data_IF_371383458862
#
_entry.id   IF_371383458862
#
_cell.length_a   1.000
_cell.length_b   1.000
_cell.length_c   1.000
_cell.angle_alpha   90.00
_cell.angle_beta   90.00
_cell.angle_gamma   90.00
#
_symmetry.space_group_name_H-M   'P 1'
#
loop_
_entity.id
_entity.type
_entity.pdbx_description
1 polymer ?
#
# COMPACT_ATOMS: atom_id res chain seq x y z
N UNK A 1 -31.64 -16.58 9.00
CA UNK A 1 -31.14 -15.58 10.09
C UNK A 1 -29.16 -15.69 10.31
N UNK A 2 -28.44 -14.76 9.65
CA UNK A 2 -26.75 -14.51 9.67
C UNK A 2 -26.40 -15.18 10.90
N UNK A 3 -25.64 -16.12 11.14
CA UNK A 3 -24.77 -16.55 12.43
C UNK A 3 -23.50 -15.26 12.66
N UNK A 4 -23.27 -15.33 14.28
CA UNK A 4 -22.21 -14.77 14.58
C UNK A 4 -21.16 -15.52 13.43
N UNK A 5 -20.78 -16.48 14.11
CA UNK A 5 -19.76 -17.56 13.22
C UNK A 5 -19.71 -17.36 11.41
N UNK A 6 -20.63 -16.47 10.72
CA UNK A 6 -20.20 -16.22 9.09
C UNK A 6 -21.03 -14.90 8.77
N UNK A 7 -20.74 -13.86 9.81
CA UNK A 7 -21.32 -12.43 9.77
C UNK A 7 -20.11 -11.27 10.27
N UNK A 8 -19.85 -10.50 9.61
CA UNK A 8 -18.92 -9.17 10.47
C UNK A 8 -20.19 -8.66 11.18
N UNK A 9 -19.52 -8.03 11.93
CA UNK A 9 -20.50 -6.76 12.90
C UNK A 9 -20.83 -5.61 11.63
N UNK A 10 -20.31 -5.56 10.55
CA UNK A 10 -20.75 -4.44 9.38
C UNK A 10 -22.06 -5.33 8.58
N UNK A 11 -21.60 -6.39 8.47
CA UNK A 11 -23.02 -7.10 7.95
C UNK A 11 -24.24 -7.41 8.85
N UNK A 12 -24.48 -7.28 9.94
CA UNK A 12 -25.20 -6.88 10.76
C UNK A 12 -25.73 -6.01 10.68
N UNK A 13 -24.93 -4.92 11.24
CA UNK A 13 -25.46 -3.62 10.98
C UNK A 13 -26.06 -3.22 9.71
N UNK A 14 -25.47 -3.61 8.60
CA UNK A 14 -26.30 -2.98 7.24
C UNK A 14 -27.34 -3.59 7.28
N UNK A 15 -27.37 -5.05 7.59
CA UNK A 15 -28.54 -5.90 7.43
C UNK A 15 -30.08 -4.78 8.06
N UNK A 16 -29.55 -4.43 9.31
CA UNK A 16 -30.50 -3.67 10.45
C UNK A 16 -30.64 -2.06 10.16
N UNK A 17 -29.74 -1.48 8.62
CA UNK A 17 -29.96 -0.14 9.21
C UNK A 17 -30.76 0.34 7.99
N UNK A 18 -31.70 1.40 8.51
CA UNK A 18 -32.86 2.03 7.13
C UNK A 18 -32.24 2.66 6.34
N UNK A 19 -31.11 2.85 6.27
CA UNK A 19 -30.59 3.80 5.33
C UNK A 19 -30.01 3.21 4.01
N UNK A 20 -30.43 3.33 2.77
CA UNK A 20 -30.31 2.45 1.77
C UNK A 20 -29.91 3.85 0.39
N UNK A 21 -28.79 4.45 0.23
CA UNK A 21 -28.57 5.34 -0.65
C UNK A 21 -28.60 5.28 -2.39
N UNK A 22 -28.53 3.79 -2.35
CA UNK A 22 -28.62 3.34 -3.77
C UNK A 22 -28.90 1.54 -4.01
N UNK A 23 -30.12 1.43 -4.30
CA UNK A 23 -30.54 0.03 -4.48
C UNK A 23 -29.41 -1.13 -4.92
N UNK A 24 -27.92 -0.74 -5.90
CA UNK A 24 -26.89 -1.13 -6.10
C UNK A 24 -26.12 -1.54 -4.92
N UNK A 25 -25.91 -0.44 -3.99
CA UNK A 25 -25.18 -0.42 -2.78
C UNK A 25 -25.56 -1.64 -1.60
N UNK A 26 -24.85 -1.97 -0.63
CA UNK A 26 -25.28 -2.15 0.23
C UNK A 26 -26.38 -1.28 1.63
N UNK A 27 -27.02 -1.78 2.43
CA UNK A 27 -27.06 -0.61 3.02
C UNK A 27 -26.14 0.14 3.89
N UNK A 28 -26.81 1.17 4.53
CA UNK A 28 -26.11 2.24 5.35
C UNK A 28 -25.83 3.53 4.68
N UNK A 29 -25.15 4.36 5.59
CA UNK A 29 -24.15 5.46 5.58
C UNK A 29 -22.75 5.49 4.46
N UNK A 30 -22.94 6.29 3.45
CA UNK A 30 -21.88 6.01 3.09
C UNK A 30 -20.84 7.14 3.45
N UNK A 31 -19.58 7.37 3.70
CA UNK A 31 -18.35 8.52 4.04
C UNK A 31 -17.83 8.80 2.57
N UNK A 32 -18.40 9.68 1.88
CA UNK A 32 -18.10 10.18 0.37
C UNK A 32 -17.20 11.52 0.02
N UNK A 33 -16.32 12.05 0.97
CA UNK A 33 -15.53 13.05 1.15
C UNK A 33 -14.21 12.00 1.54
N UNK A 34 -13.14 12.05 0.72
CA UNK A 34 -11.85 11.70 1.01
C UNK A 34 -10.63 12.57 0.70
N UNK A 35 -10.22 12.77 1.40
CA UNK A 35 -9.19 13.80 2.23
C UNK A 35 -8.11 13.07 2.14
N UNK A 36 -7.90 11.89 2.49
CA UNK A 36 -6.19 11.32 2.91
C UNK A 36 -5.78 11.28 1.52
N UNK A 37 -5.60 10.91 0.04
CA UNK A 37 -4.63 10.86 -1.21
C UNK A 37 -5.08 11.91 -1.63
N UNK A 38 -4.23 12.20 -2.65
CA UNK A 38 -4.57 13.40 -3.33
C UNK A 38 -5.14 12.94 -4.71
N UNK A 39 -5.66 13.65 -5.73
CA UNK A 39 -7.20 13.18 -6.24
C UNK A 39 -6.39 12.07 -7.46
N UNK A 40 -5.90 12.24 -7.72
CA UNK A 40 -4.99 10.87 -9.01
C UNK A 40 -5.03 9.91 -7.96
N UNK A 41 -4.48 9.90 -6.94
CA UNK A 41 -4.58 8.15 -6.53
C UNK A 41 -5.72 7.73 -5.94
N UNK A 42 -6.80 8.60 -5.28
CA UNK A 42 -7.93 8.43 -5.01
C UNK A 42 -8.89 8.28 -6.50
N UNK A 43 -8.92 8.98 -7.49
CA UNK A 43 -9.49 8.53 -8.14
C UNK A 43 -9.53 7.24 -9.09
N UNK A 44 -8.35 6.61 -9.20
CA UNK A 44 -7.72 5.27 -9.72
C UNK A 44 -8.81 4.19 -8.77
N UNK A 45 -8.78 4.56 -7.52
CA UNK A 45 -9.52 3.23 -6.92
C UNK A 45 -10.89 3.47 -6.27
N UNK A 46 -11.29 4.89 -6.96
CA UNK A 46 -12.59 5.34 -6.79
C UNK A 46 -13.08 5.06 -8.61
N UNK A 47 -12.71 4.68 -9.23
CA UNK A 47 -13.18 4.19 -10.48
C UNK A 47 -13.22 2.27 -10.30
N UNK A 48 -11.73 1.70 -9.53
CA UNK A 48 -12.03 0.20 -9.48
C UNK A 48 -13.12 -0.27 -8.49
N UNK A 49 -12.83 0.36 -7.32
CA UNK A 49 -13.44 -0.05 -6.05
C UNK A 49 -14.97 0.61 -5.52
N UNK A 50 -15.40 1.87 -6.18
CA UNK A 50 -16.25 2.67 -5.35
C UNK A 50 -17.20 3.04 -6.57
N UNK A 51 -17.08 3.25 -8.00
CA UNK A 51 -17.84 3.08 -8.65
C UNK A 51 -17.91 4.61 -8.66
N UNK A 52 -17.02 5.30 -8.78
CA UNK A 52 -16.76 6.85 -9.14
C UNK A 52 -17.56 8.10 -8.25
N UNK A 53 -18.24 7.17 -6.59
CA UNK A 53 -18.86 8.00 -5.56
C UNK A 53 -18.30 8.96 -4.75
N UNK A 54 -16.64 7.96 -4.56
CA UNK A 54 -15.87 9.08 -3.84
C UNK A 54 -15.79 10.85 -4.44
N UNK A 55 -15.85 11.48 -3.58
CA UNK A 55 -15.58 13.06 -3.82
C UNK A 55 -14.03 13.34 -2.93
N UNK A 56 -13.14 13.19 -4.25
CA UNK A 56 -11.63 13.56 -3.57
C UNK A 56 -11.82 15.09 -3.53
N UNK A 57 -11.26 15.98 -1.89
CA UNK A 57 -11.21 16.95 -1.64
C UNK A 57 -9.95 17.21 -1.06
N UNK A 58 -8.54 16.76 -1.13
CA UNK A 58 -7.09 17.18 -1.00
C UNK A 58 -6.65 17.40 -2.40
N UNK A 59 -7.21 17.56 -3.30
CA UNK A 59 -6.54 17.99 -4.00
C UNK A 59 -5.61 17.22 -4.91
N UNK A 60 -4.89 17.96 -5.98
CA UNK A 60 -3.50 17.83 -7.17
C UNK A 60 -2.20 17.81 -6.54
N UNK A 61 -1.11 17.04 -6.26
CA UNK A 61 0.13 16.85 -5.55
C UNK A 61 0.50 18.81 -5.60
N UNK A 62 1.15 18.59 -4.40
CA UNK A 62 1.77 19.48 -4.39
C UNK A 62 3.48 19.51 -3.22
N UNK A 63 4.32 19.83 -3.37
CA UNK A 63 5.49 19.55 -3.04
C UNK A 63 6.16 18.19 -2.48
N UNK A 64 5.37 17.45 -3.68
CA UNK A 64 5.98 16.32 -3.73
C UNK A 64 7.18 16.61 -4.22
N UNK A 65 8.41 15.28 -4.06
CA UNK A 65 9.61 15.09 -4.53
C UNK A 65 9.57 14.60 -5.67
N UNK A 66 8.59 12.79 -6.17
CA UNK A 66 7.60 12.31 -7.63
C UNK A 66 6.58 12.76 -7.22
N UNK A 67 5.87 12.29 -8.51
CA UNK A 67 4.63 12.23 -8.78
C UNK A 67 3.77 11.63 -8.39
N UNK A 68 2.36 12.02 -7.93
CA UNK A 68 1.33 10.84 -7.19
C UNK A 68 1.14 9.70 -7.33
N UNK A 69 1.64 8.78 -8.42
CA UNK A 69 1.66 7.97 -8.99
C UNK A 69 2.90 7.80 -10.02
N UNK A 70 3.32 6.77 -9.77
CA UNK A 70 4.53 6.17 -10.91
C UNK A 70 4.72 4.64 -11.20
N UNK A 71 5.18 4.28 -11.79
CA UNK A 71 5.50 2.66 -12.01
C UNK A 71 6.92 2.31 -12.49
N UNK A 72 7.59 1.60 -12.23
CA UNK A 72 8.54 0.72 -12.88
C UNK A 72 8.71 -0.57 -13.38
N UNK A 73 8.57 -0.94 -14.34
CA UNK A 73 8.38 -2.23 -14.86
C UNK A 73 10.25 -2.96 -14.83
N UNK A 74 9.61 -3.74 -14.08
CA UNK A 74 11.30 -4.81 -13.36
C UNK A 74 10.62 -6.03 -14.25
N UNK A 75 11.41 -6.55 -15.22
CA UNK A 75 12.13 -7.77 -15.88
C UNK A 75 12.47 -8.75 -15.16
N UNK A 76 11.76 -9.28 -14.01
CA UNK A 76 11.65 -10.32 -12.99
C UNK A 76 10.79 -11.49 -12.98
N UNK A 77 11.40 -12.29 -12.58
CA UNK A 77 10.31 -13.85 -12.58
C UNK A 77 9.93 -13.99 -11.12
N UNK A 78 8.87 -13.91 -10.99
CA UNK A 78 8.04 -14.55 -9.92
C UNK A 78 8.46 -15.88 -9.36
N UNK A 79 9.11 -16.43 -8.22
CA UNK A 79 9.08 -17.50 -7.59
C UNK A 79 8.21 -17.83 -6.49
N UNK A 80 8.11 -19.08 -6.54
CA UNK A 80 6.98 -20.22 -5.94
C UNK A 80 7.36 -20.88 -4.94
N UNK A 81 8.45 -20.63 -4.49
CA UNK A 81 8.94 -22.56 -3.70
C UNK A 81 7.72 -23.36 -2.77
N UNK A 82 8.07 -24.29 -3.10
CA UNK A 82 6.82 -25.78 -2.76
C UNK A 82 5.61 -25.04 -1.61
N UNK A 83 4.64 -25.21 -1.84
CA UNK A 83 3.93 -24.76 -1.49
C UNK A 83 3.39 -22.98 -0.73
N UNK A 84 4.57 -22.26 -0.91
CA UNK A 84 4.84 -20.95 0.37
C UNK A 84 4.39 -20.24 -1.10
N UNK A 85 4.28 -18.74 0.02
CA UNK A 85 4.12 -17.55 -0.70
C UNK A 85 4.83 -17.32 -2.27
N UNK A 86 4.55 -16.12 -3.12
CA UNK A 86 5.34 -16.22 -3.75
C UNK A 86 6.26 -14.51 -3.41
N UNK A 87 7.08 -14.57 -4.11
CA UNK A 87 8.30 -13.84 -3.94
C UNK A 87 9.06 -13.45 -5.14
N UNK A 88 9.83 -12.33 -5.69
CA UNK A 88 10.05 -11.78 -6.60
C UNK A 88 11.84 -11.05 -6.52
N UNK A 89 12.51 -11.65 -6.71
CA UNK A 89 14.24 -11.36 -5.96
C UNK A 89 14.11 -9.91 -6.63
N UNK A 90 14.43 -10.04 -8.12
CA UNK A 90 15.06 -8.60 -8.95
C UNK A 90 13.44 -7.94 -8.11
N UNK A 91 12.54 -7.61 -8.06
CA UNK A 91 12.05 -6.76 -7.22
C UNK A 91 12.73 -6.15 -5.75
N UNK A 92 12.36 -6.93 -5.17
CA UNK A 92 13.28 -6.70 -4.14
C UNK A 92 14.34 -6.15 -4.00
N UNK A 93 15.64 -6.36 -4.56
CA UNK A 93 16.56 -5.83 -5.13
C UNK A 93 16.49 -4.38 -5.72
N UNK A 94 15.42 -4.33 -6.54
CA UNK A 94 15.28 -2.87 -6.74
C UNK A 94 14.49 -1.87 -6.43
N UNK A 95 13.81 -2.68 -5.27
CA UNK A 95 13.51 -1.46 -4.38
C UNK A 95 14.30 -0.84 -3.44
N UNK A 96 15.27 -2.07 -2.63
CA UNK A 96 16.01 -1.63 -2.00
C UNK A 96 17.53 -0.72 -2.90
N UNK A 97 17.96 -1.09 -3.73
CA UNK A 97 18.58 -0.26 -4.62
C UNK A 97 18.19 1.24 -4.39
N UNK A 98 16.65 1.51 -5.29
CA UNK A 98 16.04 3.02 -5.22
C UNK A 98 15.94 3.33 -3.81
N UNK A 99 15.81 2.60 -2.88
CA UNK A 99 15.55 3.67 -1.53
C UNK A 99 16.86 4.20 -1.21
N UNK A 100 18.32 3.06 -1.43
CA UNK A 100 19.35 3.78 -1.46
C UNK A 100 20.04 5.13 -2.08
N UNK A 101 19.39 4.84 -3.47
CA UNK A 101 19.71 5.86 -4.67
C UNK A 101 19.02 7.39 -4.08
N UNK A 102 17.61 6.96 -3.28
CA UNK A 102 16.84 8.10 -3.43
C UNK A 102 16.98 9.03 -1.71
N UNK A 103 17.35 8.23 -0.83
CA UNK A 103 17.57 8.40 0.81
C UNK A 103 17.71 9.93 1.23
N UNK A 104 18.95 10.20 0.66
CA UNK A 104 19.37 11.55 1.16
C UNK A 104 18.04 12.51 0.32
N UNK A 105 17.41 12.69 -0.71
CA UNK A 105 16.81 13.54 -1.35
C UNK A 105 15.14 13.64 -0.58
N UNK A 106 15.33 12.44 -0.04
CA UNK A 106 13.49 12.07 0.62
C UNK A 106 13.78 12.60 1.75
N UNK A 107 14.80 12.35 2.66
CA UNK A 107 15.22 13.05 3.52
C UNK A 107 15.26 14.37 3.88
N UNK A 108 16.06 14.44 3.10
CA UNK A 108 16.27 16.19 2.87
C UNK A 108 14.56 17.10 2.36
N UNK A 109 14.25 16.51 1.46
CA UNK A 109 12.51 17.42 0.94
C UNK A 109 11.51 16.99 2.65
N UNK A 110 11.35 15.87 3.30
CA UNK A 110 10.69 15.63 3.99
C UNK A 110 11.46 16.50 5.39
N UNK A 111 12.22 16.53 6.17
CA UNK A 111 12.90 16.75 7.27
C UNK A 111 12.50 15.87 8.17
N UNK A 112 12.36 14.35 7.56
CA UNK A 112 12.16 13.19 8.66
C UNK A 112 13.05 12.32 7.79
N UNK A 113 13.19 11.32 9.16
CA UNK A 113 14.04 10.04 8.30
C UNK A 113 13.42 9.15 7.60
N UNK A 114 13.67 8.61 6.99
CA UNK A 114 13.04 7.35 5.71
C UNK A 114 12.75 6.73 6.29
N UNK A 115 12.23 5.74 7.14
CA UNK A 115 11.73 5.19 7.73
C UNK A 115 9.76 5.79 8.26
N UNK A 116 9.83 7.02 8.55
CA UNK A 116 8.96 7.55 8.86
C UNK A 116 8.19 8.03 7.49
N UNK A 117 8.88 8.43 6.46
CA UNK A 117 8.68 8.76 4.87
C UNK A 117 8.01 8.03 4.20
N UNK A 118 8.82 6.65 4.33
CA UNK A 118 8.65 5.68 3.59
C UNK A 118 8.26 3.95 4.25
N UNK A 119 6.83 3.98 3.14
CA UNK A 119 6.52 2.25 3.48
C UNK A 119 6.48 1.85 2.38
N UNK A 120 6.92 0.24 2.16
CA UNK A 120 6.67 -0.60 1.10
C UNK A 120 5.96 -2.00 1.40
N UNK A 121 4.48 -1.95 0.56
CA UNK A 121 3.52 -3.06 0.34
C UNK A 121 3.48 -3.73 -0.44
N UNK A 122 3.49 -5.37 0.02
CA UNK A 122 2.88 -6.26 -0.81
C UNK A 122 2.04 -7.41 -0.10
N UNK A 123 1.49 -8.05 -1.37
CA UNK A 123 0.51 -9.63 -1.02
C UNK A 123 1.34 -10.20 -0.20
N UNK A 124 2.23 -10.27 -0.38
CA UNK A 124 2.52 -12.02 -0.04
C UNK A 124 3.96 -12.07 1.11
N UNK A 125 3.84 -12.99 1.59
CA UNK A 125 4.74 -12.94 2.90
C UNK A 125 6.25 -12.94 2.72
N UNK A 126 6.33 -13.54 1.51
CA UNK A 126 7.47 -14.31 1.08
C UNK A 126 8.61 -13.02 0.59
N UNK A 127 7.73 -11.83 -0.33
CA UNK A 127 8.08 -10.94 -0.88
C UNK A 127 8.34 -9.92 0.34
N UNK A 128 7.93 -9.85 1.71
CA UNK A 128 8.13 -8.87 2.89
C UNK A 128 9.56 -9.56 3.32
N UNK A 129 9.94 -10.69 3.52
CA UNK A 129 10.94 -10.94 3.68
C UNK A 129 12.57 -11.02 3.12
N UNK A 130 11.93 -11.15 1.41
CA UNK A 130 13.36 -10.83 0.78
C UNK A 130 13.46 -9.57 0.78
N UNK A 131 12.61 -8.43 0.63
CA UNK A 131 13.06 -7.12 0.62
C UNK A 131 13.50 -6.63 2.18
N UNK A 132 12.84 -7.22 3.40
CA UNK A 132 13.76 -7.07 4.29
C UNK A 132 15.27 -7.49 4.15
N UNK A 133 15.60 -8.49 3.58
CA UNK A 133 16.71 -9.50 3.29
C UNK A 133 17.47 -8.46 2.35
N UNK A 134 17.50 -7.92 1.08
CA UNK A 134 17.77 -7.01 0.43
C UNK A 134 18.19 -5.53 1.55
N UNK A 135 17.58 -4.94 2.14
CA UNK A 135 17.03 -3.82 2.98
C UNK A 135 18.87 -4.14 3.59
N UNK A 136 18.69 -4.93 4.61
CA UNK A 136 19.83 -5.27 5.37
C UNK A 136 20.70 -5.35 4.50
N UNK A 137 21.40 -6.14 3.50
CA UNK A 137 22.64 -6.29 2.34
C UNK A 137 23.16 -4.70 2.08
N UNK A 138 22.37 -3.59 1.88
CA UNK A 138 22.43 -2.55 1.71
C UNK A 138 22.40 -1.32 3.19
N UNK A 139 22.87 -1.55 4.19
CA UNK A 139 22.35 -1.37 5.60
C UNK A 139 21.57 -0.34 5.39
N UNK A 140 20.86 -0.19 5.24
CA UNK A 140 19.88 0.87 5.02
C UNK A 140 18.55 1.12 6.37
N UNK A 141 18.41 -0.34 6.81
CA UNK A 141 18.16 -0.74 8.06
C UNK A 141 19.26 -0.10 9.07
N UNK A 142 19.29 0.68 9.62
CA UNK A 142 19.81 0.99 10.53
C UNK A 142 19.76 0.07 12.50
N UNK A 143 20.83 -0.01 12.85
CA UNK A 143 21.03 -1.36 13.56
C UNK A 143 19.72 -0.74 15.18
N UNK A 144 19.11 0.02 15.05
CA UNK A 144 18.07 0.49 15.74
C UNK A 144 16.76 -0.23 15.37
N UNK A 145 16.09 -1.01 15.86
CA UNK A 145 14.32 -1.71 16.28
C UNK A 145 13.65 -0.60 15.50
N UNK A 146 14.05 0.87 16.64
CA UNK A 146 12.95 1.70 17.00
C UNK A 146 12.80 2.48 15.36
N UNK A 147 14.38 2.52 14.31
CA UNK A 147 13.96 3.71 13.01
C UNK A 147 14.14 2.61 12.19
N UNK A 148 13.36 1.16 12.21
CA UNK A 148 13.24 0.22 10.99
C UNK A 148 12.79 1.06 9.63
N UNK A 149 12.64 0.73 8.24
CA UNK A 149 12.08 0.99 7.57
C UNK A 149 10.48 -0.02 7.26
N UNK A 150 8.98 0.67 7.55
CA UNK A 150 7.73 -0.51 7.27
C UNK A 150 7.76 -1.67 6.20
N UNK A 151 7.84 -2.25 6.23
CA UNK A 151 7.99 -3.32 4.55
C UNK A 151 6.62 -4.31 5.51
N UNK A 152 5.50 -4.53 4.81
CA UNK A 152 4.86 -5.22 5.28
C UNK A 152 3.31 -5.58 3.99
N UNK A 153 2.77 -6.85 4.85
CA UNK A 153 1.60 -6.95 4.17
C UNK A 153 0.69 -5.84 4.18
N UNK A 154 -0.44 -5.82 3.21
CA UNK A 154 -1.62 -4.72 3.11
C UNK A 154 -2.11 -4.58 4.82
N UNK A 155 -2.81 -5.29 5.90
CA UNK A 155 -3.02 -5.56 6.55
C UNK A 155 -2.32 -4.79 8.13
N UNK A 156 -0.70 -5.40 7.92
CA UNK A 156 0.31 -4.81 8.63
C UNK A 156 0.59 -3.29 8.39
N UNK A 157 -0.24 -2.32 7.62
CA UNK A 157 -0.04 -1.11 7.10
C UNK A 157 -0.77 -0.52 7.41
N UNK A 158 -2.03 -1.33 7.67
CA UNK A 158 -3.38 -0.77 8.14
C UNK A 158 -3.56 0.33 9.37
N UNK A 159 -3.91 1.59 8.99
CA UNK A 159 -3.88 3.08 10.03
C UNK A 159 -2.37 3.51 10.01
N UNK A 160 -1.44 2.72 9.28
CA UNK A 160 -0.47 4.10 8.87
C UNK A 160 -0.52 4.66 8.30
N UNK A 161 0.13 5.78 8.07
CA UNK A 161 0.38 6.94 6.86
C UNK A 161 1.75 7.16 6.50
N UNK A 162 2.04 7.10 5.25
CA UNK A 162 3.83 7.47 4.85
C UNK A 162 3.10 8.33 3.52
N UNK A 163 4.33 9.16 3.99
CA UNK A 163 3.86 10.75 2.45
C UNK A 163 4.26 9.48 1.09
N UNK A 164 5.41 8.34 1.16
CA UNK A 164 5.70 7.77 -0.04
C UNK A 164 5.04 6.20 -0.07
N UNK A 165 4.51 5.35 -0.39
CA UNK A 165 3.89 3.88 -0.51
C UNK A 165 4.67 3.22 -1.83
N UNK A 166 5.79 2.56 -1.82
CA UNK A 166 5.88 1.83 -2.77
C UNK A 166 5.09 0.20 -2.51
N UNK A 167 4.60 -0.01 -3.67
CA UNK A 167 3.92 -1.40 -3.63
C UNK A 167 4.91 -2.54 -4.66
N UNK A 168 5.20 -3.30 -4.07
CA UNK A 168 5.47 -4.69 -4.61
C UNK A 168 4.26 -5.32 -5.61
N UNK A 169 3.85 -5.86 -6.53
CA UNK A 169 3.22 -6.71 -6.69
C UNK A 169 3.65 -8.61 -6.68
N UNK A 170 4.70 -8.04 -7.16
CA UNK A 170 5.71 -9.58 -7.45
C UNK A 170 5.02 -10.39 -8.64
N UNK A 171 3.96 -10.09 -9.30
CA UNK A 171 3.76 -10.74 -11.16
C UNK A 171 4.47 -9.98 -11.63
N UNK A 172 4.90 -10.65 -12.74
CA UNK A 172 5.70 -10.45 -14.05
C UNK A 172 5.22 -10.74 -15.12
N UNK A 173 5.51 -10.28 -16.59
CA UNK A 173 4.67 -10.72 -17.41
C UNK A 173 4.98 -11.83 -17.96
N UNK A 174 6.12 -12.55 -17.06
CA UNK A 174 6.64 -14.38 -17.56
C UNK A 174 6.17 -15.00 -16.61
N UNK A 175 4.99 -14.90 -15.98
CA UNK A 175 3.84 -15.91 -15.14
C UNK A 175 2.69 -16.34 -16.06
#
# INVERSE_FOLDING_TARGET
GKSAASGSVMQVAQFNSHYQYDPKFERGMYLYEHRRCFNNIIGYCNSLCYHGKLQPKRGMEKGTIFPAMGYLHIDGRGMKPNGGSRYNPLEAETIAAWLVAHKDDIERHYGEPLYKVVGVVTPFSAQVNAIKTSLRKLEINGKDEQGSLTVGTVHSLQGAERAIVLFSPVYSKHE
#
